data_IF_746802951333
#
_entry.id   IF_746802951333
#
_cell.length_a   1.000
_cell.length_b   1.000
_cell.length_c   1.000
_cell.angle_alpha   90.00
_cell.angle_beta   90.00
_cell.angle_gamma   90.00
#
_symmetry.space_group_name_H-M   'P 1'
#
loop_
_entity.id
_entity.type
_entity.pdbx_description
1 polymer ?
#
# COMPACT_ATOMS: atom_id res chain seq x y z
N UNK A 1 -10.37 6.95 -12.20
CA UNK A 1 -10.67 6.10 -10.61
C UNK A 1 -10.52 6.34 -9.49
N UNK A 2 -11.36 7.57 -8.81
CA UNK A 2 -11.05 7.48 -7.61
C UNK A 2 -10.93 7.01 -6.60
N UNK A 3 -9.62 6.61 -5.64
CA UNK A 3 -9.99 5.90 -4.12
C UNK A 3 -10.46 6.39 -3.28
N UNK A 4 -11.23 5.84 -2.53
CA UNK A 4 -12.30 6.06 -0.86
C UNK A 4 -11.35 6.02 -0.27
N UNK A 5 -10.39 5.06 0.13
CA UNK A 5 -9.64 4.82 1.38
C UNK A 5 -8.72 4.59 1.26
N UNK A 6 -7.45 4.95 2.63
CA UNK A 6 -5.96 4.71 2.72
C UNK A 6 -5.44 2.79 2.25
N UNK A 7 -6.64 1.78 2.55
CA UNK A 7 -6.17 0.71 1.96
C UNK A 7 -6.14 0.18 0.57
N UNK A 8 -7.08 1.16 -0.45
CA UNK A 8 -7.58 0.60 -1.46
C UNK A 8 -5.93 1.70 -2.46
N UNK A 9 -5.74 2.78 -1.59
CA UNK A 9 -4.47 3.38 -2.41
C UNK A 9 -3.37 2.82 -2.17
N UNK A 10 -2.83 1.82 -1.12
CA UNK A 10 -1.49 1.41 -0.74
C UNK A 10 -1.52 0.07 -1.50
N UNK A 11 -3.07 -0.65 -1.94
CA UNK A 11 -2.83 -1.83 -2.33
C UNK A 11 -2.69 -1.51 -4.44
N UNK A 12 -3.34 0.13 -4.30
CA UNK A 12 -3.05 -0.06 -6.14
C UNK A 12 -1.54 0.50 -5.83
N UNK A 13 -1.07 1.28 -4.99
CA UNK A 13 0.52 1.67 -5.33
C UNK A 13 1.55 -0.01 -5.33
N UNK A 14 1.44 -0.80 -4.35
CA UNK A 14 1.68 -1.98 -4.04
C UNK A 14 1.72 -3.11 -5.68
N UNK A 15 0.65 -2.75 -5.84
CA UNK A 15 -0.03 -3.70 -7.36
C UNK A 15 1.00 -3.20 -8.82
N UNK A 16 1.18 -1.24 -8.57
CA UNK A 16 2.07 -0.67 -10.03
C UNK A 16 3.19 -0.97 -9.94
N UNK A 17 3.36 -1.15 -8.38
CA UNK A 17 4.94 -1.60 -8.08
C UNK A 17 5.40 -2.81 -8.79
N UNK A 18 4.84 -3.79 -8.32
CA UNK A 18 5.08 -5.04 -8.60
C UNK A 18 4.38 -5.79 -10.10
N UNK A 19 3.76 -5.07 -10.89
CA UNK A 19 3.05 -5.06 -12.16
C UNK A 19 4.69 -5.30 -13.05
N UNK A 20 5.74 -4.94 -13.15
CA UNK A 20 6.82 -5.29 -13.96
C UNK A 20 7.59 -7.14 -13.46
N UNK A 21 7.18 -7.49 -12.15
CA UNK A 21 7.61 -8.76 -11.78
C UNK A 21 5.70 -9.67 -12.40
N UNK A 22 5.28 -9.72 -12.38
CA UNK A 22 4.06 -9.99 -12.66
C UNK A 22 3.74 -10.34 -13.95
N UNK A 23 4.36 -9.33 -14.66
CA UNK A 23 4.21 -9.23 -16.04
C UNK A 23 6.09 -9.89 -16.84
N UNK A 24 6.52 -10.13 -15.78
CA UNK A 24 7.96 -11.41 -15.62
C UNK A 24 8.74 -10.40 -16.66
N UNK A 25 8.56 -9.32 -16.27
CA UNK A 25 10.08 -8.62 -17.44
C UNK A 25 11.17 -7.85 -16.17
N UNK A 26 10.35 -8.51 -14.84
CA UNK A 26 12.05 -8.06 -13.94
C UNK A 26 11.96 -9.02 -13.01
N UNK A 27 12.53 -9.61 -12.11
CA UNK A 27 12.57 -11.08 -11.19
C UNK A 27 12.25 -10.48 -9.63
N UNK A 28 12.49 -9.39 -9.27
CA UNK A 28 11.89 -8.32 -7.77
C UNK A 28 11.78 -7.11 -8.39
N UNK A 29 10.98 -6.31 -7.87
CA UNK A 29 10.59 -5.13 -7.75
C UNK A 29 11.61 -3.69 -8.13
N UNK A 30 13.00 -3.93 -6.96
CA UNK A 30 13.69 -3.09 -7.50
C UNK A 30 14.33 -3.03 -8.75
N UNK A 31 14.46 -3.94 -9.17
CA UNK A 31 14.98 -4.27 -10.29
C UNK A 31 14.07 -3.56 -11.65
N UNK A 32 12.96 -2.97 -11.52
CA UNK A 32 12.09 -2.13 -12.68
C UNK A 32 12.53 -0.70 -12.46
N UNK A 33 12.97 -0.09 -13.58
CA UNK A 33 13.61 0.73 -14.47
C UNK A 33 13.05 1.81 -13.85
N UNK A 34 11.71 2.02 -13.68
CA UNK A 34 10.92 3.26 -13.36
C UNK A 34 9.63 2.60 -12.27
N UNK A 35 9.98 1.61 -11.46
CA UNK A 35 8.94 1.78 -10.12
C UNK A 35 9.50 2.71 -8.84
N UNK A 36 8.49 2.80 -8.44
CA UNK A 36 8.10 3.98 -7.27
C UNK A 36 9.08 3.26 -5.60
N UNK A 37 9.06 1.90 -5.79
CA UNK A 37 9.75 0.98 -4.72
C UNK A 37 11.12 0.95 -4.92
N UNK A 38 11.86 0.95 -6.60
CA UNK A 38 13.49 1.34 -6.54
C UNK A 38 13.66 2.80 -6.28
N UNK A 39 13.08 3.69 -6.89
CA UNK A 39 13.39 5.32 -6.23
C UNK A 39 13.53 5.56 -4.46
N UNK A 40 12.37 4.92 -4.03
CA UNK A 40 12.37 5.09 -2.73
C UNK A 40 13.39 4.64 -1.87
N UNK A 41 14.19 3.05 -2.46
CA UNK A 41 15.12 2.39 -2.06
C UNK A 41 16.67 3.05 -2.39
N UNK A 42 16.79 3.65 -3.87
CA UNK A 42 17.92 4.18 -3.77
C UNK A 42 18.08 5.23 -3.48
N UNK A 43 17.20 6.18 -3.50
CA UNK A 43 16.94 7.31 -2.13
C UNK A 43 17.67 6.90 -0.96
N UNK A 44 16.94 6.33 -0.36
CA UNK A 44 16.94 5.89 0.82
C UNK A 44 19.02 5.62 0.91
N UNK A 45 19.31 4.91 -0.13
CA UNK A 45 21.15 4.08 0.26
C UNK A 45 22.03 5.32 -0.51
N UNK A 46 21.42 6.35 -1.40
CA UNK A 46 22.10 7.46 -1.25
C UNK A 46 22.46 8.11 -0.24
N UNK A 47 21.00 8.47 0.74
CA UNK A 47 21.19 9.39 1.98
C UNK A 47 21.82 8.50 3.27
N UNK A 48 22.88 7.39 2.68
CA UNK A 48 23.36 6.12 4.00
C UNK A 48 22.43 6.18 4.97
N UNK A 49 21.18 5.91 4.83
CA UNK A 49 20.00 5.99 5.81
C UNK A 49 19.40 4.31 5.79
N UNK A 50 20.20 3.22 4.90
CA UNK A 50 19.40 1.95 4.81
C UNK A 50 19.36 0.99 6.65
N UNK A 51 20.18 1.51 7.04
CA UNK A 51 20.13 0.68 8.70
C UNK A 51 18.93 1.34 9.69
N UNK A 52 18.16 2.91 9.03
CA UNK A 52 16.85 3.41 9.45
C UNK A 52 16.22 3.00 8.94
N UNK A 53 15.98 2.33 7.36
CA UNK A 53 14.69 1.97 7.01
C UNK A 53 14.34 0.37 7.48
N UNK A 54 15.75 -0.41 7.33
CA UNK A 54 15.58 -1.64 8.44
C UNK A 54 14.82 -1.72 9.88
N UNK A 55 15.59 -0.87 10.59
CA UNK A 55 15.09 -0.44 11.76
C UNK A 55 13.25 0.14 11.86
N UNK A 56 13.26 0.53 10.70
CA UNK A 56 11.43 0.87 10.38
C UNK A 56 11.12 -0.07 10.26
N UNK A 57 10.87 -1.26 9.51
CA UNK A 57 10.78 -2.29 9.39
C UNK A 57 9.72 -2.90 10.36
N UNK A 58 10.46 -2.70 11.31
CA UNK A 58 9.95 -3.49 12.72
C UNK A 58 7.85 -2.72 13.18
N UNK A 59 7.40 -1.75 12.68
CA UNK A 59 6.35 -1.78 12.57
C UNK A 59 5.20 -1.37 13.82
N UNK A 60 6.50 -0.56 14.77
CA UNK A 60 6.40 -0.28 15.88
C UNK A 60 5.77 1.53 16.06
N UNK A 61 5.77 1.86 17.34
CA UNK A 61 5.31 3.23 17.49
C UNK A 61 6.72 3.20 17.26
N UNK A 62 7.84 2.76 17.39
CA UNK A 62 9.47 3.35 17.54
C UNK A 62 9.41 3.45 16.28
N UNK A 63 9.36 2.87 15.46
CA UNK A 63 9.38 2.99 13.86
C UNK A 63 8.99 4.32 13.25
N UNK A 64 7.79 5.09 13.43
CA UNK A 64 7.69 6.32 13.55
C UNK A 64 8.94 7.31 13.73
N UNK A 65 9.06 7.30 14.64
CA UNK A 65 10.14 8.24 15.63
C UNK A 65 11.40 7.83 14.76
N UNK A 66 11.77 6.69 13.72
CA UNK A 66 13.66 6.63 13.00
C UNK A 66 13.36 7.15 12.11
N UNK A 67 11.43 6.97 10.91
CA UNK A 67 11.01 7.02 9.88
C UNK A 67 11.60 8.63 9.30
N UNK A 68 11.70 9.58 10.93
CA UNK A 68 12.08 10.71 9.79
C UNK A 68 12.17 11.21 8.78
N UNK A 69 12.88 11.90 7.89
CA UNK A 69 12.96 12.26 6.65
C UNK A 69 13.22 11.33 5.75
N UNK A 70 13.10 10.29 5.65
CA UNK A 70 13.70 9.52 4.86
C UNK A 70 12.83 9.43 3.56
N UNK A 71 12.17 10.32 3.39
CA UNK A 71 11.41 10.58 1.50
C UNK A 71 10.98 11.79 1.70
N UNK A 72 11.82 12.85 2.98
CA UNK A 72 11.53 14.48 2.42
C UNK A 72 12.01 15.01 1.28
N UNK A 73 13.20 14.86 1.07
CA UNK A 73 13.89 15.49 -0.06
C UNK A 73 13.62 14.50 -1.34
N UNK A 74 12.94 13.17 -0.90
CA UNK A 74 12.61 12.85 -2.49
C UNK A 74 10.90 13.53 -2.88
N UNK A 75 11.33 13.31 -4.54
CA UNK A 75 10.35 14.02 -5.27
C UNK A 75 8.70 13.33 -5.28
N UNK A 76 9.03 12.04 -5.32
CA UNK A 76 7.91 11.22 -4.72
C UNK A 76 6.52 11.43 -3.81
N UNK A 77 5.54 11.57 -3.79
CA UNK A 77 4.82 11.81 -2.39
C UNK A 77 5.30 10.36 -1.15
N UNK A 78 5.30 10.94 -0.36
CA UNK A 78 5.96 10.47 1.18
C UNK A 78 4.86 9.12 1.47
N UNK A 79 5.05 8.35 1.88
CA UNK A 79 4.15 6.74 2.08
C UNK A 79 3.51 7.47 3.27
N UNK A 80 4.73 7.86 4.22
CA UNK A 80 3.74 7.88 5.65
C UNK A 80 3.34 9.93 5.35
N UNK A 81 2.22 10.03 5.94
CA UNK A 81 1.94 11.32 6.34
C UNK A 81 2.62 11.80 7.51
N UNK A 82 3.45 12.68 8.06
CA UNK A 82 4.14 13.24 8.75
C UNK A 82 3.44 14.65 9.26
N UNK A 83 2.72 15.13 8.27
CA UNK A 83 2.40 16.63 8.86
C UNK A 83 2.02 17.10 10.01
N UNK A 84 1.54 15.62 11.36
CA UNK A 84 1.35 15.91 12.38
C UNK A 84 2.39 16.03 13.62
N UNK A 85 3.46 15.83 12.77
CA UNK A 85 4.77 15.25 13.60
C UNK A 85 5.99 16.47 13.12
N UNK A 86 6.62 16.29 12.00
CA UNK A 86 8.19 17.22 11.69
C UNK A 86 8.34 16.92 10.28
N UNK A 87 6.89 16.89 9.19
CA UNK A 87 7.33 17.05 7.68
C UNK A 87 6.17 18.36 7.18
N UNK A 88 6.45 19.10 6.12
CA UNK A 88 5.57 20.18 5.96
C UNK A 88 5.42 19.35 4.79
N UNK A 89 5.31 18.05 3.94
CA UNK A 89 5.05 17.40 2.71
C UNK A 89 3.66 16.50 3.04
N UNK A 90 2.92 16.61 2.06
CA UNK A 90 1.38 15.78 2.28
C UNK A 90 2.22 14.60 2.12
N UNK A 91 1.89 13.54 2.68
CA UNK A 91 2.30 11.77 2.96
C UNK A 91 0.36 11.01 2.48
N UNK A 92 1.27 9.79 1.89
CA UNK A 92 -0.58 9.12 1.59
C UNK A 92 -1.25 8.84 2.79
N UNK A 93 -0.43 8.11 3.97
CA UNK A 93 -1.56 7.09 4.99
C UNK A 93 -0.38 7.93 6.55
N UNK A 94 -1.11 8.34 7.67
CA UNK A 94 -0.61 8.54 8.63
C UNK A 94 -0.06 7.37 9.41
N UNK A 95 0.99 7.54 9.74
CA UNK A 95 1.87 6.15 10.69
C UNK A 95 1.99 5.00 9.66
N UNK A 96 1.89 5.07 8.70
CA UNK A 96 2.36 4.17 7.81
C UNK A 96 3.64 4.85 7.02
N UNK A 97 4.99 4.27 7.65
CA UNK A 97 5.87 4.25 7.54
C UNK A 97 6.65 3.70 5.94
N UNK A 98 7.66 4.11 5.43
CA UNK A 98 8.18 3.56 4.37
C UNK A 98 8.71 1.88 4.29
N UNK A 99 8.94 1.79 5.68
CA UNK A 99 9.25 0.42 5.62
C UNK A 99 7.75 -0.84 6.31
N UNK A 100 7.37 -0.08 6.58
CA UNK A 100 5.67 -0.87 6.42
C UNK A 100 5.28 -1.12 5.01
N UNK A 101 5.36 0.17 4.15
CA UNK A 101 5.24 -0.19 3.24
C UNK A 101 5.97 -1.44 2.13
N UNK A 102 7.84 -1.60 2.33
CA UNK A 102 8.44 -2.67 1.74
C UNK A 102 7.68 -3.78 1.96
N UNK A 103 7.60 -3.97 3.50
CA UNK A 103 7.02 -5.14 4.15
C UNK A 103 5.71 -5.49 3.22
N UNK A 104 4.71 -4.31 3.00
CA UNK A 104 3.50 -5.32 2.48
C UNK A 104 4.15 -5.64 0.82
N UNK A 105 4.34 -5.02 0.03
CA UNK A 105 5.15 -4.70 -1.32
C UNK A 105 5.85 -6.74 -1.02
N UNK A 106 6.97 -6.69 -0.13
CA UNK A 106 7.27 -8.18 -0.18
C UNK A 106 6.49 -9.38 -0.10
N UNK A 107 5.78 -9.02 1.21
CA UNK A 107 4.89 -9.87 1.30
C UNK A 107 3.28 -9.99 -0.04
N UNK A 108 3.32 -9.19 -0.83
CA UNK A 108 2.72 -8.86 -2.08
C UNK A 108 3.04 -9.62 -3.17
N UNK A 109 4.40 -9.25 -3.51
CA UNK A 109 5.04 -10.03 -4.45
C UNK A 109 5.26 -11.61 -3.88
N UNK A 110 5.28 -12.08 -2.59
CA UNK A 110 5.20 -13.55 -2.64
C UNK A 110 4.14 -14.30 -2.98
N UNK A 111 2.92 -13.38 -2.51
CA UNK A 111 1.53 -14.12 -2.60
C UNK A 111 1.45 -13.63 -4.47
N UNK A 112 1.69 -13.03 -5.54
CA UNK A 112 1.95 -13.60 -6.66
C UNK A 112 3.02 -14.52 -7.34
N UNK A 113 3.85 -14.65 -6.70
CA UNK A 113 4.96 -15.86 -6.93
C UNK A 113 4.46 -17.12 -6.46
N UNK A 114 4.14 -17.17 -5.30
CA UNK A 114 4.07 -18.72 -4.95
C UNK A 114 2.69 -19.12 -4.54
N UNK A 115 1.48 -18.32 -4.41
CA UNK A 115 0.16 -18.21 -4.73
C UNK A 115 -0.06 -18.24 -3.14
N UNK A 116 0.84 -18.01 -1.94
CA UNK A 116 0.61 -17.95 -0.54
C UNK A 116 1.88 -17.28 0.28
N UNK A 117 1.53 -16.44 1.05
CA UNK A 117 2.62 -15.70 2.21
C UNK A 117 1.92 -15.64 3.04
N UNK A 118 2.69 -16.04 4.04
CA UNK A 118 2.81 -16.11 5.58
C UNK A 118 2.77 -14.72 6.00
N UNK A 119 1.92 -14.24 6.58
CA UNK A 119 1.68 -12.70 7.20
C UNK A 119 2.97 -12.54 8.74
N UNK A 120 3.37 -11.98 8.58
CA UNK A 120 4.21 -11.59 9.72
C UNK A 120 3.54 -11.08 10.77
N UNK A 121 4.08 -11.10 11.79
CA UNK A 121 3.41 -10.64 13.47
C UNK A 121 3.47 -8.82 13.21
N UNK A 122 4.19 -8.40 12.67
CA UNK A 122 4.39 -6.89 12.14
C UNK A 122 3.47 -6.54 10.94
N UNK A 123 3.27 -7.08 10.32
CA UNK A 123 2.63 -7.11 8.94
C UNK A 123 1.05 -7.13 9.54
N UNK A 124 0.50 -8.20 10.11
CA UNK A 124 -0.54 -8.11 10.98
C UNK A 124 -0.95 -7.20 11.55
N UNK A 125 -0.27 -6.77 12.59
CA UNK A 125 -0.48 -4.92 13.25
C UNK A 125 -0.32 -4.03 12.15
N UNK A 126 0.08 -4.37 10.80
CA UNK A 126 -0.13 -3.09 10.42
C UNK A 126 -1.79 -3.00 9.80
N UNK A 127 -1.84 -4.17 8.72
CA UNK A 127 -3.36 -4.41 8.54
C UNK A 127 -4.33 -4.35 9.62
N UNK A 128 -3.91 -4.53 10.76
CA UNK A 128 -5.07 -3.99 12.36
C UNK A 128 -5.51 -2.83 12.35
N UNK A 129 -4.29 -1.82 11.86
CA UNK A 129 -4.53 -0.52 12.09
C UNK A 129 -5.00 -0.12 10.46
N UNK A 130 -5.40 -0.53 9.70
CA UNK A 130 -5.79 -0.77 8.43
C UNK A 130 -7.45 -0.84 8.25
N UNK A 131 -7.70 -1.37 9.25
CA UNK A 131 -8.61 -2.09 9.63
C UNK A 131 -9.26 -3.43 8.72
N UNK A 132 -8.21 -4.14 8.24
CA UNK A 132 -8.01 -5.26 7.20
C UNK A 132 -7.39 -6.42 7.60
N UNK A 133 -7.10 -7.48 7.04
CA UNK A 133 -6.27 -8.34 7.04
C UNK A 133 -6.00 -9.20 5.61
N UNK A 134 -5.05 -10.15 5.79
CA UNK A 134 -4.36 -10.71 4.92
C UNK A 134 -5.11 -11.47 3.52
N UNK A 135 -6.34 -11.93 4.07
CA UNK A 135 -7.35 -12.54 3.42
C UNK A 135 -7.99 -11.15 2.61
N UNK A 136 -8.46 -10.38 3.29
CA UNK A 136 -9.04 -9.09 2.62
C UNK A 136 -8.15 -8.70 1.55
N UNK A 137 -6.87 -8.11 2.17
CA UNK A 137 -5.71 -7.76 1.41
C UNK A 137 -5.45 -9.01 0.10
N UNK A 138 -5.25 -9.77 -0.07
CA UNK A 138 -5.01 -11.00 -1.38
C UNK A 138 -6.58 -10.72 -2.11
N UNK A 139 -7.82 -10.61 -1.71
CA UNK A 139 -9.11 -10.44 -2.49
C UNK A 139 -9.28 -9.50 -3.27
N UNK A 140 -8.48 -8.40 -2.46
CA UNK A 140 -7.96 -7.26 -3.37
C UNK A 140 -7.63 -7.00 -4.80
N UNK A 141 -6.27 -7.85 -4.11
CA UNK A 141 -5.40 -7.52 -5.13
C UNK A 141 -5.74 -8.42 -6.68
N UNK A 142 -6.17 -9.72 -6.03
CA UNK A 142 -6.93 -10.97 -7.16
C UNK A 142 -7.66 -10.04 -8.02
N UNK A 143 -8.55 -8.99 -7.48
CA UNK A 143 -9.53 -8.02 -8.25
C UNK A 143 -8.48 -7.39 -9.22
N UNK A 144 -7.70 -7.03 -8.59
CA UNK A 144 -6.38 -5.88 -9.33
C UNK A 144 -6.03 -6.16 -10.54
N UNK A 145 -5.81 -7.57 -10.09
CA UNK A 145 -4.80 -8.46 -11.80
C UNK A 145 -5.74 -9.16 -12.52
N UNK A 146 -7.15 -9.40 -11.84
CA UNK A 146 -8.27 -10.31 -13.01
C UNK A 146 -8.87 -9.41 -14.21
N UNK A 147 -8.70 -8.27 -14.11
CA UNK A 147 -9.40 -7.34 -15.24
C UNK A 147 -9.58 -6.03 -15.16
N UNK A 148 -10.31 -5.47 -15.92
CA UNK A 148 -10.87 -4.16 -16.27
C UNK A 148 -11.59 -3.73 -15.15
N UNK A 149 -11.08 -2.74 -14.15
CA UNK A 149 -12.25 -2.07 -12.88
C UNK A 149 -13.09 -1.52 -13.73
N UNK A 150 -14.40 -1.94 -13.76
CA UNK A 150 -15.88 -1.42 -13.98
C UNK A 150 -16.46 -0.39 -12.75
N UNK A 151 -15.63 0.86 -13.14
CA UNK A 151 -16.55 1.94 -12.37
C UNK A 151 -15.24 3.32 -12.49
N UNK A 152 -15.91 4.15 -11.69
CA UNK A 152 -15.33 5.23 -11.41
C UNK A 152 -15.03 5.33 -9.97
N UNK A 153 -15.27 4.25 -9.18
CA UNK A 153 -14.44 4.36 -7.45
C UNK A 153 -14.08 3.39 -7.40
N UNK A 154 -12.80 3.25 -6.64
CA UNK A 154 -12.49 1.90 -5.89
C UNK A 154 -12.22 2.12 -4.24
N UNK A 155 -12.86 1.07 -3.18
CA UNK A 155 -12.14 1.11 -2.04
C UNK A 155 -11.71 -0.40 -1.72
N UNK A 156 -11.85 -0.20 -0.28
CA UNK A 156 -11.91 -1.62 0.54
C UNK A 156 -12.93 -2.49 1.13
N UNK A 157 -13.82 -0.87 1.21
CA UNK A 157 -15.07 -1.55 2.19
C UNK A 157 -16.34 -1.25 1.07
N UNK A 158 -17.21 -2.19 1.19
CA UNK A 158 -18.67 -2.28 0.79
C UNK A 158 -19.32 -1.00 1.11
N UNK A 159 -19.22 -0.90 2.57
CA UNK A 159 -20.31 0.59 2.84
C UNK A 159 -19.44 1.93 2.21
N UNK A 160 -18.05 1.57 2.15
CA UNK A 160 -17.59 3.64 1.52
C UNK A 160 -17.98 3.31 0.48
N UNK A 161 -18.28 2.73 -0.61
CA UNK A 161 -19.15 2.41 -1.95
C UNK A 161 -20.71 2.98 -1.91
N UNK A 162 -21.29 2.33 -0.18
CA UNK A 162 -22.80 2.61 -0.45
C UNK A 162 -22.83 4.26 -0.17
N UNK A 163 -21.76 4.52 0.77
CA UNK A 163 -21.93 5.70 1.31
C UNK A 163 -21.64 7.12 -0.32
N UNK A 164 -20.70 6.68 -0.83
CA UNK A 164 -20.51 7.28 -2.26
C UNK A 164 -21.69 7.03 -3.08
N UNK A 165 -22.35 6.24 -3.15
CA UNK A 165 -23.33 5.84 -4.04
C UNK A 165 -24.58 6.56 -3.66
N UNK A 166 -25.18 6.41 -2.56
CA UNK A 166 -25.88 7.08 -1.99
C UNK A 166 -25.57 8.78 -1.87
N UNK A 167 -24.74 9.53 -1.49
CA UNK A 167 -24.45 10.50 -1.85
C UNK A 167 -24.37 11.32 -3.81
N UNK A 168 -24.12 10.79 -4.19
CA UNK A 168 -24.56 10.31 -5.74
C UNK A 168 -26.03 10.14 -6.06
N UNK A 169 -26.97 9.59 -5.28
CA UNK A 169 -27.91 9.09 -6.00
C UNK A 169 -28.08 8.19 -6.79
N UNK A 170 -27.09 6.99 -6.66
CA UNK A 170 -26.69 5.77 -7.11
C UNK A 170 -27.54 4.66 -6.76
N UNK A 171 -28.42 3.82 -7.22
CA UNK A 171 -28.76 2.63 -6.98
C UNK A 171 -28.16 1.18 -7.09
N UNK A 172 -27.12 1.10 -8.28
CA UNK A 172 -26.55 -0.07 -8.67
C UNK A 172 -25.06 0.50 -8.22
N UNK A 173 -24.34 -0.44 -7.57
CA UNK A 173 -22.88 -0.50 -7.08
C UNK A 173 -22.49 -1.99 -8.18
N UNK A 174 -21.08 -1.68 -9.27
CA UNK A 174 -20.68 -2.42 -9.37
C UNK A 174 -19.09 -2.60 -8.58
N UNK A 175 -18.36 -4.23 -8.84
CA UNK A 175 -17.10 -4.19 -8.08
C UNK A 175 -17.18 -4.53 -6.90
N UNK A 176 -18.11 -5.21 -6.36
CA UNK A 176 -18.38 -5.39 -5.09
C UNK A 176 -17.60 -6.80 -4.38
N UNK A 177 -16.90 -7.11 -5.18
CA UNK A 177 -15.91 -8.58 -4.91
C UNK A 177 -14.80 -8.17 -4.22
N UNK A 178 -14.03 -8.49 -3.48
CA UNK A 178 -13.08 -7.87 -2.48
C UNK A 178 -13.40 -6.58 -1.69
N UNK A 179 -14.76 -6.35 -1.85
CA UNK A 179 -14.33 -5.56 -0.31
C UNK A 179 -15.70 -6.30 0.51
N UNK A 180 -15.20 -6.68 1.94
CA UNK A 180 -15.87 -7.58 2.65
C UNK A 180 -17.17 -6.58 3.15
N UNK A 181 -18.39 -7.24 2.79
CA UNK A 181 -19.30 -7.04 3.81
C UNK A 181 -19.34 -7.01 5.05
N UNK A 182 -18.99 -5.96 5.93
CA UNK A 182 -18.80 -5.76 7.24
C UNK A 182 -20.45 -6.54 7.50
N UNK A 183 -20.26 -7.66 8.51
CA UNK A 183 -21.38 -7.74 9.44
C UNK A 183 -21.92 -7.26 10.16
#
# INVERSE_FOLDING_TARGET
MAILDEEALLATCAYIDLNPVAAGLVAVPEAGEHTSIKQRVEHVEEQGRVETLKAAESGSVAAQAVSSGLEESLWLCPIEDRRGLDSTREGMVEGFTLGNYLLLVEYTGRLFREGKASISGELAGVFARLGSDGASWSARLLKLSRGRLLGRYFASSRQRLREVADRLGLHHLANLGGCPARS
#
